data_IF_238078491055
#
_entry.id   IF_238078491055
#
_cell.length_a   1.000
_cell.length_b   1.000
_cell.length_c   1.000
_cell.angle_alpha   90.00
_cell.angle_beta   90.00
_cell.angle_gamma   90.00
#
_symmetry.space_group_name_H-M   'P 1'
#
loop_
_entity.id
_entity.type
_entity.pdbx_description
1 polymer ?
#
# COMPACT_ATOMS: atom_id res chain seq x y z
N UNK A 1 -41.14 -24.62 47.24
CA UNK A 1 -40.79 -24.62 45.70
C UNK A 1 -39.68 -23.55 45.63
N UNK A 2 -39.07 -23.30 45.60
CA UNK A 2 -37.63 -22.77 45.44
C UNK A 2 -37.06 -22.64 43.93
N UNK A 3 -37.53 -21.45 43.04
CA UNK A 3 -37.64 -21.52 41.67
C UNK A 3 -35.89 -20.50 41.32
N UNK A 4 -35.28 -21.18 40.66
CA UNK A 4 -33.70 -20.74 40.41
C UNK A 4 -33.35 -20.12 39.15
N UNK A 5 -33.82 -18.54 38.99
CA UNK A 5 -33.51 -18.64 37.63
C UNK A 5 -31.79 -18.18 37.62
N UNK A 6 -31.97 -18.99 36.40
CA UNK A 6 -30.53 -18.68 36.08
C UNK A 6 -30.11 -17.21 35.12
N UNK A 7 -29.61 -16.65 35.53
CA UNK A 7 -29.22 -15.12 34.72
C UNK A 7 -27.65 -15.56 34.18
N UNK A 8 -28.04 -16.10 32.38
CA UNK A 8 -26.67 -16.30 31.72
C UNK A 8 -26.15 -14.50 31.31
N UNK A 9 -24.97 -14.74 31.89
CA UNK A 9 -24.08 -13.36 31.46
C UNK A 9 -23.54 -13.63 30.75
N UNK A 10 -24.16 -13.16 28.83
CA UNK A 10 -23.19 -12.98 27.70
C UNK A 10 -22.06 -12.15 27.66
N UNK A 11 -21.05 -12.28 27.72
CA UNK A 11 -19.65 -11.68 27.55
C UNK A 11 -19.43 -11.63 26.23
N UNK A 12 -19.39 -10.09 26.00
CA UNK A 12 -19.42 -9.50 24.55
C UNK A 12 -17.78 -9.61 24.72
N UNK A 13 -17.24 -10.10 23.89
CA UNK A 13 -16.01 -10.08 23.22
C UNK A 13 -15.72 -9.70 21.73
N UNK A 14 -15.00 -8.03 22.42
CA UNK A 14 -15.00 -6.56 21.94
C UNK A 14 -13.48 -7.34 21.06
N UNK A 15 -13.31 -7.73 19.87
CA UNK A 15 -12.51 -7.87 19.41
C UNK A 15 -12.04 -6.59 18.53
N UNK A 16 -10.85 -6.00 19.36
CA UNK A 16 -10.34 -4.74 18.93
C UNK A 16 -9.07 -5.48 17.79
N UNK A 17 -9.91 -4.89 16.23
CA UNK A 17 -8.85 -4.76 15.41
C UNK A 17 -7.68 -3.82 15.17
N UNK A 18 -6.31 -4.00 15.24
CA UNK A 18 -5.59 -2.75 15.23
C UNK A 18 -5.63 -1.95 14.75
N UNK A 19 -6.01 -0.86 15.03
CA UNK A 19 -6.10 0.55 14.62
C UNK A 19 -4.71 0.69 14.38
N UNK A 20 -4.73 0.44 12.36
CA UNK A 20 -3.32 1.03 12.25
C UNK A 20 -3.66 2.70 12.56
N UNK A 21 -2.64 3.17 12.58
CA UNK A 21 -2.66 4.81 12.62
C UNK A 21 -2.73 5.67 11.31
N UNK A 22 -3.74 5.89 10.92
CA UNK A 22 -3.32 6.65 9.94
C UNK A 22 -2.82 7.46 9.43
N UNK A 23 -2.12 7.58 8.15
CA UNK A 23 -0.77 8.49 8.30
C UNK A 23 -1.60 9.73 7.90
N UNK A 24 -0.35 11.09 8.02
CA UNK A 24 -1.38 12.06 7.48
C UNK A 24 -0.94 12.56 6.34
N UNK A 25 -1.90 12.99 5.58
CA UNK A 25 -1.86 12.44 3.98
C UNK A 25 -1.11 13.91 3.54
N UNK A 26 -1.45 14.82 4.98
CA UNK A 26 -0.47 16.51 4.08
C UNK A 26 0.93 16.45 4.36
N UNK A 27 1.50 15.56 5.08
CA UNK A 27 2.80 15.29 5.86
C UNK A 27 3.35 14.12 4.52
N UNK A 28 2.51 13.43 3.91
CA UNK A 28 2.40 12.20 3.05
C UNK A 28 2.80 13.11 1.49
N UNK A 29 2.16 14.30 0.91
CA UNK A 29 2.51 14.81 0.26
C UNK A 29 3.81 15.66 -0.06
N UNK A 30 3.92 16.23 1.07
CA UNK A 30 5.27 16.73 1.31
C UNK A 30 6.63 15.42 0.91
N UNK A 31 6.48 14.79 1.86
CA UNK A 31 7.29 13.18 1.75
C UNK A 31 7.33 12.74 0.26
N UNK A 32 5.96 13.06 -0.44
CA UNK A 32 6.47 12.22 -2.53
C UNK A 32 7.03 13.10 -2.88
N UNK A 33 7.39 14.26 -2.18
CA UNK A 33 8.82 15.14 -3.02
C UNK A 33 9.92 14.21 -3.20
N UNK A 34 10.65 13.29 -2.44
CA UNK A 34 11.08 12.11 -2.28
C UNK A 34 11.19 11.09 -3.82
N UNK A 35 10.32 10.80 -3.57
CA UNK A 35 9.61 9.42 -5.21
C UNK A 35 9.97 10.30 -6.21
N UNK A 36 9.50 11.92 -6.35
CA UNK A 36 9.74 12.33 -7.56
C UNK A 36 10.47 11.97 -8.89
N UNK A 37 12.04 11.57 -8.42
CA UNK A 37 12.73 11.20 -9.29
C UNK A 37 12.27 9.98 -10.05
N UNK A 38 11.75 9.44 -9.38
CA UNK A 38 11.23 8.11 -10.68
C UNK A 38 9.80 7.40 -10.69
N UNK A 39 9.04 8.98 -9.98
CA UNK A 39 7.36 8.75 -9.88
C UNK A 39 6.48 9.71 -10.48
N UNK A 40 5.50 9.98 -11.26
CA UNK A 40 4.46 10.59 -10.68
C UNK A 40 2.96 10.24 -10.74
N UNK A 41 2.08 10.93 -10.54
CA UNK A 41 1.11 10.62 -10.08
C UNK A 41 -0.12 11.75 -11.25
N UNK A 42 -0.71 10.76 -12.33
CA UNK A 42 -1.13 11.53 -12.93
C UNK A 42 -2.64 10.42 -12.98
N UNK A 43 -3.67 10.84 -12.75
CA UNK A 43 -4.95 10.78 -13.13
C UNK A 43 -5.84 9.91 -14.61
N UNK A 44 -6.62 8.93 -14.07
CA UNK A 44 -7.34 8.49 -15.31
C UNK A 44 -7.38 9.59 -16.71
N UNK A 45 -8.04 10.31 -16.30
CA UNK A 45 -8.08 11.60 -16.66
C UNK A 45 -6.97 12.31 -18.21
N UNK A 46 -6.11 11.80 -17.28
CA UNK A 46 -4.63 12.72 -17.27
C UNK A 46 -4.35 13.65 -17.12
N UNK A 47 -4.79 14.23 -15.67
CA UNK A 47 -4.54 15.23 -15.03
C UNK A 47 -3.39 14.90 -14.38
N UNK A 48 -2.27 15.45 -14.11
CA UNK A 48 -0.71 15.59 -13.67
C UNK A 48 -1.52 16.30 -12.25
N UNK A 49 -1.33 15.41 -10.71
CA UNK A 49 -1.37 15.80 -9.72
C UNK A 49 0.25 15.56 -9.22
N UNK A 50 1.02 15.29 -9.35
CA UNK A 50 1.99 15.28 -8.89
C UNK A 50 3.26 14.95 -10.39
N UNK A 51 3.71 15.66 -10.95
CA UNK A 51 4.80 15.81 -11.92
C UNK A 51 5.85 15.44 -11.38
N UNK A 52 6.61 13.79 -12.30
CA UNK A 52 7.58 13.38 -12.00
C UNK A 52 8.41 12.39 -12.76
N UNK A 53 9.52 11.52 -12.65
CA UNK A 53 9.89 10.78 -13.64
C UNK A 53 9.12 9.58 -13.73
N UNK A 54 9.61 8.79 -14.94
CA UNK A 54 9.07 7.50 -15.55
C UNK A 54 9.53 6.55 -15.47
N UNK A 55 10.77 6.29 -14.20
CA UNK A 55 11.75 5.36 -14.03
C UNK A 55 10.88 4.27 -13.12
N UNK A 56 10.20 4.39 -12.23
CA UNK A 56 8.85 3.53 -11.52
C UNK A 56 7.52 4.00 -12.11
N UNK A 57 6.36 3.07 -12.02
CA UNK A 57 5.21 3.32 -12.31
C UNK A 57 4.56 4.23 -11.89
N UNK A 58 3.27 4.80 -12.37
CA UNK A 58 2.50 6.15 -12.29
C UNK A 58 1.79 5.29 -10.53
N UNK A 59 1.66 6.04 -9.71
CA UNK A 59 1.17 5.79 -8.39
C UNK A 59 -0.17 5.91 -7.94
N UNK A 60 -0.84 6.63 -9.09
CA UNK A 60 -2.49 7.06 -9.02
C UNK A 60 -3.27 6.01 -8.90
N UNK A 61 -4.01 5.48 -7.49
CA UNK A 61 -5.02 4.21 -7.94
C UNK A 61 -3.63 3.19 -7.46
N UNK A 62 -2.50 3.40 -6.78
CA UNK A 62 -1.60 2.22 -6.79
C UNK A 62 -2.20 1.14 -5.12
N UNK A 63 -3.12 2.21 -4.08
CA UNK A 63 -3.83 1.10 -3.13
C UNK A 63 -4.98 0.50 -4.04
N UNK A 64 -4.81 -0.72 -3.50
CA UNK A 64 -6.34 -1.49 -4.28
C UNK A 64 -5.92 -1.97 -5.82
N UNK A 65 -4.46 -1.53 -6.13
CA UNK A 65 -3.90 -2.57 -7.31
C UNK A 65 -3.11 -3.28 -7.27
N UNK A 66 -3.48 -4.89 -8.18
CA UNK A 66 -2.61 -5.91 -8.37
C UNK A 66 -1.48 -5.50 -8.34
N UNK A 67 -0.11 -6.06 -7.21
CA UNK A 67 1.03 -6.01 -7.84
C UNK A 67 1.53 -5.94 -9.04
N UNK A 68 2.70 -5.25 -9.66
CA UNK A 68 2.91 -5.30 -10.64
C UNK A 68 2.33 -5.43 -12.50
N UNK A 69 0.90 -4.46 -12.20
CA UNK A 69 -0.53 -4.53 -12.97
C UNK A 69 -0.54 -2.95 -13.58
N UNK A 70 0.86 -2.22 -13.67
CA UNK A 70 0.41 -0.81 -14.08
C UNK A 70 0.75 -1.09 -15.46
N UNK A 71 0.08 -0.60 -16.35
CA UNK A 71 0.05 -1.04 -18.09
C UNK A 71 1.50 -0.10 -18.57
N UNK A 72 2.66 -1.29 -19.73
CA UNK A 72 3.29 -1.37 -20.12
C UNK A 72 4.66 -0.59 -19.64
N UNK A 73 4.86 -1.09 -17.97
CA UNK A 73 6.01 -0.55 -17.38
C UNK A 73 6.49 -1.96 -17.12
N UNK A 74 7.74 -2.09 -17.23
CA UNK A 74 8.27 -3.37 -16.86
C UNK A 74 9.53 -3.33 -16.02
N UNK A 75 8.75 -4.44 -14.68
CA UNK A 75 8.70 -5.13 -13.65
C UNK A 75 10.05 -5.66 -13.49
N UNK A 76 10.51 -5.66 -12.06
CA UNK A 76 11.45 -6.41 -12.22
C UNK A 76 11.08 -8.10 -12.00
N UNK A 77 11.82 -8.92 -11.64
CA UNK A 77 11.54 -10.17 -12.07
C UNK A 77 10.81 -10.63 -10.11
N UNK A 78 11.76 -9.53 -8.92
CA UNK A 78 11.21 -10.16 -7.59
C UNK A 78 9.75 -9.41 -7.90
N UNK A 79 9.45 -8.23 -7.50
CA UNK A 79 7.82 -7.78 -7.57
C UNK A 79 6.73 -8.66 -8.44
N UNK A 80 7.30 -9.43 -9.93
CA UNK A 80 6.57 -10.27 -10.62
C UNK A 80 6.17 -11.53 -9.78
N UNK A 81 7.12 -12.35 -9.82
CA UNK A 81 7.11 -13.11 -8.63
C UNK A 81 6.21 -13.28 -7.52
N UNK A 82 6.37 -12.39 -6.88
CA UNK A 82 5.45 -11.56 -5.39
C UNK A 82 3.89 -11.82 -6.15
N UNK A 83 3.96 -10.66 -7.32
CA UNK A 83 2.52 -10.45 -7.97
C UNK A 83 1.63 -12.42 -8.17
N UNK A 84 2.66 -12.69 -8.38
CA UNK A 84 2.20 -14.42 -9.07
C UNK A 84 1.30 -15.23 -7.77
N UNK A 85 1.18 -14.58 -6.58
CA UNK A 85 0.55 -14.68 -5.47
C UNK A 85 -0.60 -14.31 -5.39
N UNK A 86 -1.06 -13.68 -6.35
CA UNK A 86 -2.16 -12.58 -6.74
C UNK A 86 -2.39 -11.39 -5.14
N UNK A 87 -1.55 -11.31 -4.71
CA UNK A 87 -1.30 -10.04 -3.70
C UNK A 87 -1.88 -8.52 -4.56
N UNK A 88 -2.57 -7.74 -3.71
CA UNK A 88 -3.00 -6.65 -4.24
C UNK A 88 -2.63 -5.45 -3.27
N UNK A 89 -1.98 -4.30 -3.33
CA UNK A 89 -1.08 -3.61 -2.48
C UNK A 89 -2.81 -2.92 -1.75
N UNK A 90 -2.56 -3.13 -0.17
CA UNK A 90 -2.95 -2.43 0.62
C UNK A 90 -2.38 -1.73 1.66
N UNK A 91 -2.48 -0.81 2.16
CA UNK A 91 -1.47 0.32 2.66
C UNK A 91 -0.59 -0.28 3.98
N UNK A 92 -0.97 -1.16 4.70
CA UNK A 92 -0.26 -2.07 5.06
C UNK A 92 1.45 -2.62 4.67
N UNK A 93 1.09 -3.18 3.53
CA UNK A 93 1.85 -3.84 2.74
C UNK A 93 2.73 -3.10 1.94
N UNK A 94 2.17 -1.81 1.40
CA UNK A 94 2.81 -0.97 0.75
C UNK A 94 4.03 0.10 1.88
N UNK A 95 3.40 0.04 2.52
CA UNK A 95 4.11 0.88 4.24
C UNK A 95 5.13 0.20 4.41
N UNK A 96 5.26 -1.30 4.48
CA UNK A 96 6.39 -1.88 4.52
C UNK A 96 7.40 -2.13 2.84
N UNK A 97 6.96 -2.28 2.18
CA UNK A 97 7.96 -2.23 0.66
C UNK A 97 8.52 -0.92 0.62
N UNK A 98 7.43 0.04 0.72
CA UNK A 98 8.62 1.45 0.61
C UNK A 98 9.45 1.84 1.70
N UNK A 99 9.52 1.19 2.76
CA UNK A 99 10.56 1.19 4.18
C UNK A 99 11.99 0.53 3.86
N UNK A 100 11.80 -1.23 2.33
CA UNK A 100 13.30 -1.68 2.21
C UNK A 100 12.17 -2.54 1.46
N UNK A 101 12.52 -2.19 -0.05
CA UNK A 101 11.33 -3.15 -1.06
C UNK A 101 12.08 -4.58 -1.44
N UNK A 102 14.20 -4.50 -1.42
CA UNK A 102 14.29 -5.72 -1.42
C UNK A 102 14.12 -6.74 -0.57
N UNK A 103 13.97 -6.21 1.13
CA UNK A 103 13.56 -7.25 2.29
C UNK A 103 11.99 -7.73 1.79
N UNK A 104 11.30 -6.73 1.63
CA UNK A 104 9.96 -6.87 1.43
C UNK A 104 9.72 -7.94 0.61
N UNK A 105 10.62 -8.15 -0.71
CA UNK A 105 10.67 -9.26 -1.67
C UNK A 105 11.44 -10.30 -1.84
N UNK A 106 12.06 -10.37 -0.93
CA UNK A 106 12.66 -11.58 0.17
C UNK A 106 11.59 -12.40 0.86
N UNK A 107 10.71 -11.56 1.15
CA UNK A 107 9.76 -12.22 2.17
C UNK A 107 8.32 -12.52 1.41
N UNK A 108 8.27 -12.03 0.15
CA UNK A 108 6.72 -12.07 -0.18
C UNK A 108 7.03 -12.52 -1.73
N UNK A 109 8.35 -12.96 -2.40
CA UNK A 109 8.16 -13.38 -3.57
C UNK A 109 8.73 -14.93 -3.76
N UNK A 110 8.86 -15.35 -2.35
CA UNK A 110 9.16 -17.02 -2.31
C UNK A 110 10.90 -17.03 -2.96
N UNK A 111 11.54 -16.44 -3.17
CA UNK A 111 12.67 -16.33 -3.18
C UNK A 111 13.66 -15.24 -2.56
N UNK A 112 14.11 -15.75 -1.70
CA UNK A 112 14.96 -15.20 -0.51
C UNK A 112 16.15 -14.14 -1.34
N UNK A 113 16.37 -14.47 -2.62
CA UNK A 113 17.25 -13.72 -3.46
C UNK A 113 16.92 -13.04 -4.45
N UNK A 114 15.63 -12.57 -4.23
CA UNK A 114 14.90 -11.45 -5.03
C UNK A 114 15.12 -10.37 -4.70
N UNK A 115 15.77 -9.59 -6.02
CA UNK A 115 15.61 -7.94 -5.83
C UNK A 115 14.68 -7.17 -6.33
N UNK A 116 14.47 -5.82 -5.89
CA UNK A 116 13.94 -4.71 -6.25
C UNK A 116 14.84 -4.06 -7.53
N UNK A 117 14.29 -3.31 -8.56
CA UNK A 117 14.44 -2.41 -9.42
C UNK A 117 14.54 -0.63 -8.05
N UNK A 118 13.42 -0.77 -7.81
CA UNK A 118 13.15 0.02 -7.02
C UNK A 118 14.51 0.14 -5.95
N UNK A 119 15.58 0.83 -5.58
CA UNK A 119 17.08 0.64 -4.82
C UNK A 119 16.54 1.83 -3.76
N UNK A 120 15.57 2.76 -3.53
CA UNK A 120 14.96 3.74 -2.70
C UNK A 120 14.54 3.41 -1.31
N UNK A 121 15.21 3.55 -0.52
CA UNK A 121 14.52 3.39 0.71
C UNK A 121 13.73 4.53 1.29
N UNK A 122 12.58 4.32 2.30
CA UNK A 122 12.33 5.54 2.99
C UNK A 122 12.44 5.03 4.42
N UNK A 123 13.18 5.92 4.76
CA UNK A 123 13.48 5.78 6.54
C UNK A 123 12.21 6.15 7.40
N UNK A 124 11.80 7.33 6.97
CA UNK A 124 10.72 8.03 8.00
C UNK A 124 9.37 8.39 7.16
N UNK A 125 8.49 8.66 7.49
CA UNK A 125 7.36 9.11 7.04
C UNK A 125 6.58 7.81 5.94
N UNK A 126 6.60 6.61 5.91
CA UNK A 126 6.34 5.29 5.43
C UNK A 126 4.58 5.54 5.29
N UNK A 127 4.30 5.45 6.47
CA UNK A 127 2.35 5.71 6.57
C UNK A 127 2.05 6.83 6.08
N UNK A 128 2.52 7.90 6.38
CA UNK A 128 2.19 8.99 5.62
C UNK A 128 2.23 9.13 4.35
N UNK A 129 3.32 8.63 3.37
CA UNK A 129 2.96 8.90 2.00
C UNK A 129 2.40 7.89 1.41
N UNK A 130 1.84 6.87 2.44
CA UNK A 130 0.96 5.69 1.46
C UNK A 130 -0.37 6.26 2.06
N UNK A 131 -0.94 6.96 3.57
CA UNK A 131 -1.82 7.57 3.22
C UNK A 131 -1.90 8.69 2.52
N UNK A 132 -1.43 9.44 1.64
CA UNK A 132 -1.76 10.15 0.38
C UNK A 132 -1.78 9.62 -0.53
N UNK A 133 -0.98 8.50 -0.92
CA UNK A 133 -1.71 7.80 -1.70
C UNK A 133 -2.39 7.02 -1.84
N UNK A 134 -3.43 6.78 -1.05
CA UNK A 134 -4.41 6.16 -0.13
C UNK A 134 -5.58 6.90 -0.81
N UNK A 135 -5.43 8.59 -0.60
CA UNK A 135 -6.27 9.49 -0.66
C UNK A 135 -6.69 9.72 -2.11
N UNK A 136 -5.77 9.20 -3.26
CA UNK A 136 -5.89 9.60 -4.77
C UNK A 136 -6.17 8.34 -5.42
N UNK A 137 -7.14 7.21 -4.76
CA UNK A 137 -7.86 6.49 -5.35
C UNK A 137 -9.10 7.01 -6.73
N UNK A 138 -8.94 6.08 -7.52
CA UNK A 138 -9.98 6.56 -8.45
C UNK A 138 -11.50 6.69 -7.85
N UNK A 139 -12.02 7.74 -8.20
CA UNK A 139 -13.46 7.27 -7.50
C UNK A 139 -14.47 5.90 -8.28
N UNK A 140 -14.57 4.99 -6.93
CA UNK A 140 -15.03 4.03 -7.10
C UNK A 140 -16.69 4.17 -7.81
N UNK A 141 -17.09 3.49 -8.88
CA UNK A 141 -18.06 3.54 -9.54
C UNK A 141 -19.00 3.52 -8.55
N UNK A 142 -20.07 4.44 -8.57
CA UNK A 142 -20.99 4.10 -7.19
C UNK A 142 -21.82 2.96 -8.41
N UNK A 143 -22.62 2.35 -6.34
CA UNK A 143 -23.23 1.14 -6.69
C UNK A 143 -24.55 1.07 -7.65
#
# INVERSE_FOLDING_TARGET
MLKFTAIAALAAISLSAPAFAAGDVVAGEKIFGKCKACHAIIGDDGTVIQKGGKVGPNLYGVVGRPLASYPDFKYGDGIKAAAAKGLIWDEAMLTAYVVDPTKWLDENSGDPKAKSKMAFKLATGAEDVVAYLASLKPAMPAP
#
